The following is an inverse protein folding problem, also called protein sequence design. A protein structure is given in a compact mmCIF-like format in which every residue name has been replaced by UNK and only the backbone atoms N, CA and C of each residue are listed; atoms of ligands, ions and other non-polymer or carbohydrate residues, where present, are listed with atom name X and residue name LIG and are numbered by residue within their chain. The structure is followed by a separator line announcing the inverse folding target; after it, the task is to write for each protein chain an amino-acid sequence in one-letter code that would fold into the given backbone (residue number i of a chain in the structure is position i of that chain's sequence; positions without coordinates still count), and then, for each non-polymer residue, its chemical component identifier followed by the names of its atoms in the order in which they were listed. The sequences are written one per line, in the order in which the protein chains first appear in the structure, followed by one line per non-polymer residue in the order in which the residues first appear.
data_IF_558216434393
#
_entry.id   IF_558216434393
#
_cell.length_a   1.000
_cell.length_b   1.000
_cell.length_c   1.000
_cell.angle_alpha   90.00
_cell.angle_beta   90.00
_cell.angle_gamma   90.00
#
_symmetry.space_group_name_H-M   'P 1'
#
loop_
_entity.id
_entity.type
_entity.pdbx_description
1 polymer ?
#
# COMPACT_ATOMS: atom_id res chain seq x y z
N UNK A 1 -1.58 -7.38 0.92
CA UNK A 1 -0.30 -8.06 0.92
C UNK A 1 0.07 -8.41 2.59
N UNK A 2 0.44 -9.16 2.51
CA UNK A 2 0.80 -9.77 4.22
C UNK A 2 1.63 -9.02 5.14
N UNK A 3 1.86 -9.43 6.37
CA UNK A 3 2.61 -8.52 7.17
C UNK A 3 3.17 -8.24 7.10
N UNK A 4 4.18 -8.99 6.46
CA UNK A 4 5.70 -9.14 6.15
C UNK A 4 6.09 -7.83 4.69
N UNK A 5 4.38 -7.33 4.51
CA UNK A 5 5.01 -6.39 3.28
C UNK A 5 4.88 -6.92 1.45
N UNK A 6 4.33 -8.77 1.85
CA UNK A 6 4.92 -9.38 0.70
C UNK A 6 3.43 -9.31 -0.22
N UNK A 7 3.18 -8.89 -1.48
CA UNK A 7 1.98 -8.96 -1.98
C UNK A 7 1.67 -10.35 -1.84
N UNK A 8 0.47 -10.42 -1.93
CA UNK A 8 -0.56 -12.46 -1.81
C UNK A 8 -1.76 -12.04 -2.52
N UNK A 9 -1.94 -11.42 -3.49
CA UNK A 9 -3.05 -10.92 -4.60
C UNK A 9 -2.80 -9.99 -5.06
N UNK A 10 -3.27 -9.40 -5.66
CA UNK A 10 -3.83 -8.31 -6.79
C UNK A 10 -4.68 -8.57 -7.47
N UNK A 11 -6.16 -7.61 -7.58
CA UNK A 11 -6.81 -7.50 -9.07
C UNK A 11 -6.39 -7.22 -10.58
N UNK A 12 -7.12 -7.66 -11.82
CA UNK A 12 -6.64 -7.02 -12.60
C UNK A 12 -6.59 -5.80 -12.44
N UNK A 13 -7.41 -5.08 -12.42
CA UNK A 13 -7.20 -3.53 -12.56
C UNK A 13 -5.57 -2.88 -11.91
N UNK A 14 -5.06 -3.52 -10.89
CA UNK A 14 -3.57 -3.38 -10.40
C UNK A 14 -2.56 -3.75 -11.12
N UNK A 15 -2.91 -5.23 -12.04
CA UNK A 15 -1.89 -5.33 -12.69
C UNK A 15 -2.21 -4.45 -14.06
N UNK A 16 -3.16 -4.39 -14.31
CA UNK A 16 -2.90 -3.24 -15.61
C UNK A 16 -2.50 -1.81 -15.28
N UNK A 17 -2.54 -1.38 -13.57
CA UNK A 17 -2.26 0.01 -13.35
C UNK A 17 -1.08 0.03 -12.93
N UNK A 18 -0.25 -0.78 -12.84
CA UNK A 18 1.06 -0.78 -11.63
C UNK A 18 2.17 -1.38 -13.43
N UNK A 19 1.43 -2.42 -14.50
CA UNK A 19 2.46 -2.90 -15.54
C UNK A 19 3.05 -3.97 -15.20
N UNK A 20 2.31 -4.70 -14.09
CA UNK A 20 2.98 -5.97 -12.99
C UNK A 20 2.19 -7.28 -13.63
N UNK A 21 2.41 -8.12 -14.12
CA UNK A 21 1.88 -9.17 -14.25
C UNK A 21 1.19 -10.18 -12.60
N UNK A 22 0.29 -10.83 -12.22
CA UNK A 22 -0.14 -11.18 -11.32
C UNK A 22 1.39 -12.11 -10.73
N UNK A 23 2.14 -12.79 -11.58
CA UNK A 23 3.34 -13.56 -11.26
C UNK A 23 4.63 -12.61 -10.72
N UNK A 24 4.33 -11.61 -11.07
CA UNK A 24 5.42 -10.52 -10.72
C UNK A 24 5.11 -9.45 -9.68
N UNK A 25 3.55 -9.05 -9.08
CA UNK A 25 3.41 -8.54 -8.14
C UNK A 25 3.21 -9.85 -7.00
N UNK A 26 3.34 -10.80 -7.23
CA UNK A 26 3.53 -12.10 -5.55
C UNK A 26 5.41 -11.98 -5.55
N UNK A 27 6.09 -11.41 -5.95
CA UNK A 27 7.35 -11.21 -5.90
C UNK A 27 7.56 -9.98 -5.00
N UNK A 28 6.84 -8.95 -5.67
CA UNK A 28 6.84 -7.73 -4.63
C UNK A 28 6.73 -7.24 -3.07
N UNK A 29 7.14 -6.55 -2.88
CA UNK A 29 6.55 -5.66 -1.45
C UNK A 29 6.00 -4.93 -1.59
N UNK A 30 5.27 -4.05 -0.63
CA UNK A 30 4.36 -2.78 -1.02
C UNK A 30 5.83 -1.82 -0.89
N UNK A 31 6.72 -2.14 -0.47
CA UNK A 31 8.50 -0.86 -0.13
C UNK A 31 8.32 -1.13 -2.33
N UNK A 32 8.34 -1.76 -3.00
CA UNK A 32 9.01 -2.02 -4.20
C UNK A 32 7.91 -1.08 -4.76
N UNK A 33 7.02 -0.55 -4.40
CA UNK A 33 6.13 0.32 -4.72
C UNK A 33 5.93 1.85 -4.43
N UNK A 34 6.85 1.76 -3.42
CA UNK A 34 7.37 3.52 -2.65
C UNK A 34 8.65 3.87 -3.65
N UNK A 35 8.04 5.34 -3.60
CA UNK A 35 9.29 6.06 -4.27
C UNK A 35 10.59 5.97 -3.69
N UNK A 36 11.51 6.57 -4.10
CA UNK A 36 13.05 6.52 -3.09
C UNK A 36 13.18 7.28 -2.35
N UNK A 37 12.04 8.63 -2.89
CA UNK A 37 11.77 9.74 -1.80
C UNK A 37 11.30 9.18 -0.60
N UNK A 38 10.18 8.32 -0.84
CA UNK A 38 9.16 8.36 0.06
C UNK A 38 9.38 6.70 0.85
N UNK A 39 10.34 6.02 0.21
CA UNK A 39 10.95 4.96 1.08
C UNK A 39 11.10 4.86 2.20
N UNK A 40 11.90 5.62 2.98
CA UNK A 40 12.13 5.25 4.53
C UNK A 40 10.99 6.07 5.23
N UNK A 41 10.04 7.39 4.68
CA UNK A 41 9.21 7.22 5.64
C UNK A 41 7.89 6.38 5.51
N UNK A 42 7.82 5.48 4.27
CA UNK A 42 6.72 4.42 4.47
C UNK A 42 6.74 3.27 4.93
N UNK A 43 8.34 2.68 5.50
CA UNK A 43 8.89 2.01 6.23
C UNK A 43 8.32 2.26 7.79
N UNK A 44 8.93 3.67 8.32
CA UNK A 44 8.22 3.95 9.78
C UNK A 44 6.60 3.83 9.68
N UNK A 45 5.79 4.20 8.64
CA UNK A 45 4.42 3.98 8.69
C UNK A 45 4.07 2.86 8.66
N UNK A 46 4.30 1.87 7.95
CA UNK A 46 3.99 0.26 7.78
C UNK A 46 4.28 -0.33 9.26
N UNK A 47 5.27 -0.14 10.01
CA UNK A 47 5.79 -0.54 11.32
C UNK A 47 5.38 0.37 11.90
N UNK A 48 4.93 1.20 11.98
CA UNK A 48 3.97 1.52 13.05
C UNK A 48 2.88 1.24 13.35
N UNK A 49 2.01 0.81 12.10
CA UNK A 49 0.49 0.28 11.70
C UNK A 49 1.09 -1.31 12.38
N UNK A 50 1.92 -1.97 12.50
CA UNK A 50 2.10 -3.28 12.51
C UNK A 50 1.78 -3.61 14.38
N UNK A 51 2.36 -2.16 15.01
CA UNK A 51 2.70 -2.31 16.18
C UNK A 51 1.56 -1.56 17.14
N UNK A 52 1.02 -0.60 16.61
CA UNK A 52 0.48 0.14 17.04
C UNK A 52 -1.60 -0.72 17.56
N UNK A 53 -1.24 -1.25 19.05
CA UNK A 53 -2.26 -1.61 19.60
C UNK A 53 -2.95 -0.48 20.34
N UNK A 54 -2.75 0.39 20.55
CA UNK A 54 -2.92 1.29 20.92
C UNK A 54 -3.98 3.12 20.77
N UNK A 55 -4.90 2.99 19.77
CA UNK A 55 -5.98 3.69 19.57
C UNK A 55 -7.06 3.27 19.98
N UNK A 56 -7.10 4.42 21.23
CA UNK A 56 -7.92 4.49 22.35
C UNK A 56 -8.82 5.26 21.84
N UNK A 57 -8.38 6.21 20.46
CA UNK A 57 -9.61 7.19 19.76
C UNK A 57 -10.17 5.95 18.50
N UNK A 58 -11.00 5.55 18.10
CA UNK A 58 -11.70 4.69 17.58
C UNK A 58 -12.25 4.91 15.97
N UNK A 59 -12.36 6.59 15.21
CA UNK A 59 -12.38 6.67 14.55
C UNK A 59 -11.69 6.90 12.99
N UNK A 60 -10.47 6.90 13.09
CA UNK A 60 -9.78 7.07 11.88
C UNK A 60 -9.32 5.46 11.24
N UNK A 61 -9.95 5.02 10.41
CA UNK A 61 -8.54 4.03 9.77
C UNK A 61 -7.57 4.31 9.59
N UNK A 62 -6.43 3.45 10.03
CA UNK A 62 -4.73 3.88 9.78
C UNK A 62 -4.60 3.69 8.65
N UNK A 63 -4.66 4.85 8.43
CA UNK A 63 -4.15 4.15 6.32
C UNK A 63 -2.67 6.08 6.05
N UNK A 64 -1.93 5.15 5.32
CA UNK A 64 -0.85 5.43 4.63
C UNK A 64 -0.99 6.01 3.45
N UNK A 65 -1.11 7.19 2.92
CA UNK A 65 -1.42 7.55 1.40
C UNK A 65 0.02 8.15 0.68
N UNK A 66 0.45 7.11 -0.35
CA UNK A 66 1.63 7.57 -1.18
C UNK A 66 1.07 8.80 -2.36
N UNK A 67 1.63 9.50 -2.56
CA UNK A 67 1.40 10.76 -3.83
C UNK A 67 1.65 10.03 -5.59
N UNK A 68 2.58 9.13 -5.06
CA UNK A 68 3.75 8.67 -6.27
C UNK A 68 4.13 7.04 -5.89
N UNK A 69 4.14 6.28 -7.22
CA UNK A 69 4.38 5.03 -6.78
C UNK A 69 5.44 4.77 -7.93
N UNK A 70 6.21 3.75 -7.67
CA UNK A 70 7.40 2.95 -8.71
C UNK A 70 6.01 1.93 -9.14
N UNK A 71 5.89 2.14 -10.70
CA UNK A 71 5.36 0.96 -11.46
C UNK A 71 6.29 0.58 -12.46
N UNK A 72 6.08 -0.41 -13.65
CA UNK A 72 7.13 -1.12 -14.56
C UNK A 72 7.84 0.03 -15.31
N UNK A 73 6.83 0.74 -15.27
CA UNK A 73 6.96 2.28 -16.18
C UNK A 73 7.69 3.17 -16.03
N UNK A 74 8.29 3.30 -14.73
CA UNK A 74 8.51 4.05 -13.70
C UNK A 74 7.92 4.77 -13.03
N UNK A 75 7.97 5.62 -11.79
CA UNK A 75 7.49 6.55 -11.05
C UNK A 75 6.30 6.94 -12.25
N UNK A 76 5.31 7.21 -11.52
CA UNK A 76 3.64 7.94 -11.64
C UNK A 76 3.30 8.64 -10.39
N UNK A 77 2.58 9.78 -10.60
CA UNK A 77 1.60 9.90 -9.68
C UNK A 77 0.39 9.62 -9.75
N UNK A 78 0.49 8.76 -8.62
CA UNK A 78 -1.00 7.91 -8.01
C UNK A 78 -1.65 8.68 -6.22
N UNK A 79 -2.62 8.24 -6.36
CA UNK A 79 -3.27 8.10 -5.13
C UNK A 79 -3.35 6.83 -4.37
N UNK A 80 -2.00 6.55 -3.70
CA UNK A 80 -1.98 5.06 -3.23
C UNK A 80 -2.09 4.68 -1.66
N UNK A 81 -3.03 4.06 -1.53
CA UNK A 81 -3.60 4.10 0.42
C UNK A 81 -2.97 2.52 1.10
N UNK A 82 -2.66 2.47 1.89
CA UNK A 82 -1.96 1.24 2.67
C UNK A 82 -3.11 1.56 3.71
N UNK A 83 -3.43 0.66 4.26
CA UNK A 83 -4.45 -0.04 5.19
C UNK A 83 -4.30 -0.97 6.00
N UNK A 84 -4.43 -0.84 7.17
CA UNK A 84 -4.02 -3.24 7.77
C UNK A 84 -5.79 -3.31 8.76
N UNK A 85 -5.69 -4.58 7.59
CA UNK A 85 -6.65 -5.16 8.45
C UNK A 85 -6.47 -5.95 9.56
N UNK A 86 -7.14 -6.10 10.85
CA UNK A 86 -7.19 -7.21 12.12
C UNK A 86 -8.06 -8.04 12.38
N UNK A 87 -7.75 -9.29 12.77
CA UNK A 87 -9.25 -9.97 13.18
C UNK A 87 -9.67 -9.46 14.50
N UNK A 88 -10.59 -10.51 14.89
CA UNK A 88 -11.33 -10.56 16.34
C UNK A 88 -10.55 -9.97 17.60
N UNK A 89 -9.63 -10.74 17.29
CA UNK A 89 -8.40 -10.59 18.69
C UNK A 89 -7.61 -9.20 18.32
N UNK A 90 -7.75 -8.40 17.09
CA UNK A 90 -6.92 -6.97 17.12
C UNK A 90 -5.50 -7.11 16.35
N UNK A 91 -5.56 -8.73 16.17
CA UNK A 91 -4.21 -8.66 15.82
C UNK A 91 -4.18 -8.99 14.40
N UNK A 92 -3.03 -8.27 13.61
CA UNK A 92 -2.76 -7.65 12.33
C UNK A 92 -2.85 -9.02 11.75
N UNK A 93 -3.97 -8.75 10.62
CA UNK A 93 -4.05 -10.10 9.55
C UNK A 93 -3.26 -10.13 8.12
N UNK A 94 -3.46 -9.02 7.56
CA UNK A 94 -2.72 -8.30 6.03
C UNK A 94 -3.41 -7.18 5.70
N UNK A 95 -2.36 -6.39 5.20
CA UNK A 95 -2.43 -4.94 4.14
C UNK A 95 -3.50 -4.74 3.24
N UNK A 96 -4.69 -4.15 3.24
CA UNK A 96 -5.31 -3.56 2.18
C UNK A 96 -4.62 -2.49 1.37
N UNK A 97 -4.22 -2.23 0.21
CA UNK A 97 -3.24 -1.36 -0.70
C UNK A 97 -4.69 -1.35 -1.91
N UNK A 98 -5.23 -0.23 -2.20
CA UNK A 98 -5.93 0.25 -2.97
C UNK A 98 -4.92 1.59 -3.98
N UNK A 99 -5.00 1.63 -5.19
CA UNK A 99 -4.48 2.35 -6.06
C UNK A 99 -5.28 3.26 -6.67
N UNK A 100 -5.68 4.53 -6.32
CA UNK A 100 -6.32 5.61 -7.56
C UNK A 100 -5.86 6.36 -8.44
N UNK A 101 -5.94 6.06 -9.85
CA UNK A 101 -5.04 6.93 -10.81
C UNK A 101 -5.38 8.29 -10.28
N UNK A 102 -4.63 9.77 -10.37
CA UNK A 102 -5.02 10.82 -10.15
C UNK A 102 -4.93 10.97 -12.02
N UNK A 103 -6.06 11.12 -12.75
CA UNK A 103 -6.23 11.41 -14.00
C UNK A 103 -6.00 12.78 -14.21
N UNK A 104 -5.51 13.53 -15.10
CA UNK A 104 -5.13 14.88 -14.91
C UNK A 104 -5.95 15.82 -15.74
N UNK A 105 -7.03 15.83 -15.10
CA UNK A 105 -8.34 17.37 -15.16
C UNK A 105 -8.91 17.88 -14.55
N UNK A 106 -7.98 18.94 -14.01
CA UNK A 106 -8.99 20.42 -13.49
C UNK A 106 -8.49 21.31 -14.60
N UNK A 107 -9.71 20.64 -15.78
CA UNK A 107 -10.09 21.88 -16.74
C UNK A 107 -10.61 23.13 -15.90
#
# INVERSE_FOLDING_TARGET
ASVDGRFIDGNRMFEDMTGYTREEILKLTIFNLASPADLLQTFSVIGNMLNNDNDIDSTAMQHHTLHRAMFKSGEQPVKMTFSIVRDKERAPKFFHCVIFNVEGKYE
#
